data_IF_418719989369
#
_entry.id   IF_418719989369
#
_cell.length_a   1.000
_cell.length_b   1.000
_cell.length_c   1.000
_cell.angle_alpha   90.00
_cell.angle_beta   90.00
_cell.angle_gamma   90.00
#
_symmetry.space_group_name_H-M   'P 1'
#
loop_
_entity.id
_entity.type
_entity.pdbx_description
1 polymer ?
#
# COMPACT_ATOMS: atom_id res chain seq x y z
N UNK A 1 -14.11 -10.75 -19.08
CA UNK A 1 -13.27 -9.10 -18.87
C UNK A 1 -12.63 -9.64 -17.72
N UNK A 2 -11.59 -10.65 -18.19
CA UNK A 2 -10.36 -10.97 -17.91
C UNK A 2 -9.24 -9.90 -17.86
N UNK A 3 -9.21 -8.74 -17.02
CA UNK A 3 -7.64 -8.21 -16.57
C UNK A 3 -6.68 -8.98 -15.98
N UNK A 4 -5.83 -9.49 -16.72
CA UNK A 4 -5.28 -10.76 -16.66
C UNK A 4 -4.99 -10.85 -15.30
N UNK A 5 -5.00 -11.73 -14.65
CA UNK A 5 -4.16 -11.94 -13.00
C UNK A 5 -3.04 -11.52 -13.06
N UNK A 6 -2.29 -11.62 -14.21
CA UNK A 6 -0.65 -11.05 -14.42
C UNK A 6 -0.90 -9.62 -14.14
N UNK A 7 -1.52 -9.23 -15.21
CA UNK A 7 -1.56 -7.40 -15.18
C UNK A 7 -1.97 -6.52 -13.80
N UNK A 8 -2.64 -7.47 -12.80
CA UNK A 8 -2.71 -7.05 -11.60
C UNK A 8 -1.38 -7.26 -10.63
N UNK A 9 -1.11 -8.19 -10.90
CA UNK A 9 0.13 -9.06 -9.94
C UNK A 9 1.70 -8.63 -10.81
N UNK A 10 1.84 -7.78 -11.51
CA UNK A 10 2.77 -7.07 -11.93
C UNK A 10 2.98 -5.20 -11.45
N UNK A 11 1.58 -5.22 -11.47
CA UNK A 11 1.34 -3.64 -10.92
C UNK A 11 1.95 -3.45 -9.15
N UNK A 12 1.03 -5.00 -8.23
CA UNK A 12 1.82 -5.19 -7.41
C UNK A 12 3.11 -5.05 -7.06
N UNK A 13 3.62 -5.90 -7.57
CA UNK A 13 5.22 -6.14 -7.89
C UNK A 13 5.91 -4.90 -8.12
N UNK A 14 5.55 -4.14 -9.25
CA UNK A 14 6.13 -2.68 -9.41
C UNK A 14 6.11 -1.94 -8.13
N UNK A 15 4.83 -1.76 -7.19
CA UNK A 15 4.79 -0.76 -6.87
C UNK A 15 5.80 -1.24 -5.32
N UNK A 16 5.38 -2.35 -5.06
CA UNK A 16 6.19 -3.80 -3.89
C UNK A 16 7.82 -3.15 -3.90
N UNK A 17 8.59 -3.24 -5.13
CA UNK A 17 9.83 -2.74 -6.12
C UNK A 17 9.93 -1.19 -5.59
N UNK A 18 9.58 -0.12 -6.27
CA UNK A 18 9.44 0.85 -6.01
C UNK A 18 9.44 1.11 -4.81
N UNK A 19 8.75 0.38 -3.71
CA UNK A 19 8.90 1.36 -1.92
C UNK A 19 10.11 0.38 -1.25
N UNK A 20 10.29 -1.16 -1.67
CA UNK A 20 11.83 -1.11 -1.28
C UNK A 20 12.94 -0.39 -1.39
N UNK A 21 13.07 -0.09 -2.76
CA UNK A 21 14.18 0.61 -3.39
C UNK A 21 14.04 2.05 -2.60
N UNK A 22 13.02 2.49 -1.77
CA UNK A 22 12.68 4.02 -1.70
C UNK A 22 12.72 4.99 -2.41
N UNK A 23 12.21 4.60 -3.24
CA UNK A 23 11.79 5.33 -4.39
C UNK A 23 10.53 6.49 -4.42
N UNK A 24 9.44 5.79 -3.60
CA UNK A 24 8.22 5.78 -3.45
C UNK A 24 8.22 5.90 -1.48
N UNK A 25 7.32 6.67 -0.86
CA UNK A 25 7.07 6.76 0.40
C UNK A 25 6.16 5.37 0.87
N UNK A 26 5.73 5.19 2.05
CA UNK A 26 4.73 3.92 2.41
C UNK A 26 3.50 4.50 1.96
N UNK A 27 2.84 5.86 2.18
CA UNK A 27 1.77 6.30 1.92
C UNK A 27 1.71 6.86 0.49
N UNK A 28 2.47 7.23 -0.63
CA UNK A 28 2.58 6.80 -1.59
C UNK A 28 2.29 5.09 -2.10
N UNK A 29 2.73 4.52 -1.69
CA UNK A 29 2.47 3.27 -2.48
C UNK A 29 1.09 2.91 -2.11
N UNK A 30 0.43 2.87 -0.78
CA UNK A 30 -0.31 3.02 -0.76
C UNK A 30 -2.13 3.49 -1.41
N UNK A 31 -1.14 4.77 -1.48
CA UNK A 31 -2.17 5.36 -2.69
C UNK A 31 -2.31 4.78 -4.33
N UNK A 32 -1.14 4.59 -4.01
CA UNK A 32 -1.03 3.78 -5.72
C UNK A 32 -1.92 2.47 -5.84
N UNK A 33 -1.71 1.77 -4.71
CA UNK A 33 -2.67 0.38 -4.78
C UNK A 33 -4.22 1.02 -4.67
N UNK A 34 -4.64 1.79 -4.16
CA UNK A 34 -5.93 2.26 -4.25
C UNK A 34 -6.11 2.69 -5.52
N UNK A 35 -5.62 3.90 -6.03
CA UNK A 35 -6.03 3.92 -7.15
C UNK A 35 -5.68 3.46 -8.99
N UNK A 36 -4.77 2.54 -8.83
CA UNK A 36 -3.57 1.77 -9.62
C UNK A 36 -4.76 0.28 -9.89
N UNK A 37 -4.61 -0.21 -8.54
CA UNK A 37 -4.87 -1.88 -8.36
C UNK A 37 -6.40 -2.20 -8.55
N UNK A 38 -7.12 -0.90 -7.16
CA UNK A 38 -8.37 -1.32 -7.08
C UNK A 38 -9.15 -0.85 -7.56
N UNK A 39 -8.77 0.86 -8.11
CA UNK A 39 -9.92 1.36 -8.53
C UNK A 39 -11.16 2.52 -7.75
N UNK A 40 -9.93 2.42 -6.28
CA UNK A 40 -11.10 2.83 -5.72
C UNK A 40 -11.18 3.92 -5.03
N UNK A 41 -12.46 4.68 -5.00
CA UNK A 41 -12.40 6.17 -3.86
C UNK A 41 -11.94 5.65 -2.40
N UNK A 42 -11.61 6.64 -1.61
CA UNK A 42 -10.96 6.76 -0.22
C UNK A 42 -11.93 5.66 0.39
N UNK A 43 -13.10 6.35 0.56
CA UNK A 43 -14.41 6.29 1.42
C UNK A 43 -14.61 3.93 1.19
N UNK A 44 -14.28 4.10 -0.29
CA UNK A 44 -14.68 2.66 -0.27
C UNK A 44 -13.65 1.50 -0.29
N UNK A 45 -12.25 2.02 -0.32
CA UNK A 45 -11.26 1.40 -0.15
C UNK A 45 -10.89 1.50 1.57
N UNK A 46 -10.88 2.41 1.91
CA UNK A 46 -10.67 2.12 3.73
C UNK A 46 -11.82 1.14 4.53
N UNK A 47 -13.15 1.03 3.74
CA UNK A 47 -13.91 -0.30 3.78
C UNK A 47 -13.35 -1.25 3.48
N UNK A 48 -12.88 -1.55 2.74
CA UNK A 48 -12.41 -2.76 2.31
C UNK A 48 -11.43 -3.41 3.36
N UNK A 49 -10.17 -2.28 3.72
CA UNK A 49 -9.55 -2.31 4.96
C UNK A 49 -9.67 -2.32 5.91
N UNK A 50 -11.13 -2.59 6.10
CA UNK A 50 -11.36 -1.98 7.79
C UNK A 50 -11.12 -1.18 8.85
N UNK A 51 -10.65 0.03 8.05
CA UNK A 51 -9.61 1.01 8.63
C UNK A 51 -10.72 1.91 8.56
N UNK A 52 -10.38 3.29 9.64
CA UNK A 52 -11.12 4.61 9.38
C UNK A 52 -10.39 5.48 7.61
N UNK A 53 -11.44 6.00 7.17
CA UNK A 53 -10.82 6.88 6.54
C UNK A 53 -9.76 8.17 6.88
N UNK A 54 -10.22 8.50 8.09
CA UNK A 54 -9.19 9.47 8.27
C UNK A 54 -8.04 8.62 8.46
N UNK A 55 -7.81 7.39 9.20
CA UNK A 55 -6.73 6.48 9.06
C UNK A 55 -5.94 6.26 7.66
N UNK A 56 -6.75 6.08 6.79
CA UNK A 56 -6.19 6.00 5.44
C UNK A 56 -5.79 7.13 5.18
N UNK A 57 -6.22 8.42 5.30
CA UNK A 57 -5.83 9.46 4.48
C UNK A 57 -4.21 10.35 5.54
N UNK A 58 -4.36 10.47 6.60
CA UNK A 58 -2.99 9.94 7.33
C UNK A 58 -1.89 9.09 6.75
N UNK A 59 -2.16 7.80 6.09
CA UNK A 59 -1.56 6.75 5.65
C UNK A 59 -1.33 7.29 4.31
N UNK A 60 -1.79 7.76 3.56
CA UNK A 60 -1.57 8.42 2.18
C UNK A 60 -0.78 9.66 2.15
N UNK A 61 -0.73 10.64 2.94
CA UNK A 61 -0.04 11.43 3.07
C UNK A 61 0.93 11.20 3.69
N UNK A 62 1.78 10.04 4.31
CA UNK A 62 2.50 9.93 5.35
C UNK A 62 2.62 10.90 6.75
N UNK A 63 1.83 10.81 7.16
CA UNK A 63 1.36 11.86 8.52
C UNK A 63 0.70 10.72 9.48
N UNK A 64 1.14 11.32 10.40
CA UNK A 64 1.31 10.04 11.82
C UNK A 64 2.19 8.78 11.92
N UNK A 65 1.47 8.30 12.60
CA UNK A 65 2.65 7.25 13.16
C UNK A 65 1.43 6.01 13.15
N UNK A 66 1.18 5.17 11.89
CA UNK A 66 -0.19 4.34 11.86
C UNK A 66 0.15 2.81 12.23
N UNK A 67 -0.52 2.46 12.74
CA UNK A 67 -0.58 1.28 14.03
C UNK A 67 0.29 0.26 12.73
N UNK A 68 1.02 -1.37 13.30
CA UNK A 68 1.32 -2.25 12.22
C UNK A 68 0.34 -2.72 12.10
N UNK A 69 -0.90 -2.76 13.04
CA UNK A 69 -1.90 -3.69 12.66
C UNK A 69 -3.05 -2.77 11.28
N UNK A 70 -2.81 -1.65 11.60
CA UNK A 70 -3.31 -0.29 10.05
C UNK A 70 -2.46 -0.33 9.14
N UNK A 71 -1.54 -1.20 9.35
CA UNK A 71 -0.70 -0.97 8.02
C UNK A 71 -1.16 -2.56 7.46
N UNK A 72 -1.16 -3.62 7.99
CA UNK A 72 -0.86 -5.08 7.85
C UNK A 72 -2.80 -5.08 6.89
N UNK A 73 -3.99 -3.77 7.82
CA UNK A 73 -4.99 -4.37 7.26
C UNK A 73 -5.26 -3.79 5.62
N UNK A 74 -4.39 -2.59 5.56
CA UNK A 74 -4.30 -2.11 4.00
C UNK A 74 -3.67 -3.00 3.09
N UNK A 75 -2.00 -3.62 3.59
CA UNK A 75 -1.44 -4.52 2.34
C UNK A 75 -1.72 -5.94 2.51
N UNK A 76 -2.94 -6.40 3.59
CA UNK A 76 -3.49 -7.98 3.35
C UNK A 76 -4.49 -7.85 2.12
N UNK A 77 -5.39 -7.19 1.48
CA UNK A 77 -5.76 -7.41 0.45
C UNK A 77 -5.02 -7.81 -0.78
N UNK A 78 -3.78 -7.76 -1.09
CA UNK A 78 -2.57 -7.41 -1.85
C UNK A 78 -1.91 -8.67 -1.73
N UNK A 79 -2.23 -9.67 -0.78
CA UNK A 79 -0.67 -10.30 -0.12
C UNK A 79 0.52 -10.07 0.37
N UNK A 80 0.13 -8.65 0.81
CA UNK A 80 1.29 -8.02 1.60
C UNK A 80 1.47 -7.67 2.94
N UNK A 81 2.48 -7.47 3.74
CA UNK A 81 2.64 -7.42 4.91
C UNK A 81 3.53 -6.67 5.33
N UNK A 82 3.65 -6.01 6.41
CA UNK A 82 4.68 -5.25 6.73
C UNK A 82 5.24 -6.33 7.49
N UNK A 83 6.96 -5.93 7.20
CA UNK A 83 8.11 -6.83 7.85
C UNK A 83 9.17 -6.53 8.07
N UNK A 84 10.47 -6.83 8.66
CA UNK A 84 11.83 -6.29 9.17
C UNK A 84 12.34 -6.50 7.31
N UNK A 85 12.90 -5.37 7.31
CA UNK A 85 14.21 -5.32 6.25
C UNK A 85 15.33 -4.85 6.26
N UNK A 86 16.85 -5.41 5.94
CA UNK A 86 17.79 -4.71 5.64
C UNK A 86 17.93 -3.08 5.52
N UNK A 87 18.52 -2.78 6.70
CA UNK A 87 18.81 -1.15 6.37
C UNK A 87 20.08 -0.81 5.05
N UNK A 88 19.55 -0.27 3.77
CA UNK A 88 21.33 -0.13 3.47
C UNK A 88 22.06 0.62 4.48
N UNK A 89 23.18 0.52 5.01
CA UNK A 89 24.24 1.20 5.43
C UNK A 89 25.22 1.54 4.26
N UNK A 90 25.41 2.12 3.79
CA UNK A 90 26.54 3.27 2.84
C UNK A 90 27.67 3.37 4.29
N UNK A 91 28.31 2.61 4.46
CA UNK A 91 29.87 3.18 5.13
C UNK A 91 30.26 3.83 4.17
#
# INVERSE_FOLDING_TARGET
MTISIDARSLRIEAIEADLAQGKITLGAAVKRLRVEVTQLQQTQFARMCKISVRTLIQIEHDEGNPTLKSLNAVFKPFGLQMGVVRLSRNF
#
